data_IF_909073764525
#
_entry.id   IF_909073764525
#
_cell.length_a   1.000
_cell.length_b   1.000
_cell.length_c   1.000
_cell.angle_alpha   90.00
_cell.angle_beta   90.00
_cell.angle_gamma   90.00
#
_symmetry.space_group_name_H-M   'P 1'
#
loop_
_entity.id
_entity.type
_entity.pdbx_description
1 polymer ?
#
# COMPACT_ATOMS: atom_id res chain seq x y z
N UNK A 1 -85.46 16.14 -26.49
CA UNK A 1 -84.59 16.96 -26.26
C UNK A 1 -83.54 16.99 -24.96
N UNK A 2 -84.05 16.58 -23.87
CA UNK A 2 -83.39 16.63 -22.69
C UNK A 2 -82.42 14.90 -22.65
N UNK A 3 -82.61 14.04 -23.22
CA UNK A 3 -81.68 12.63 -23.02
C UNK A 3 -80.68 12.85 -24.13
N UNK A 4 -80.85 13.42 -24.93
CA UNK A 4 -79.10 13.38 -25.78
C UNK A 4 -78.11 14.10 -25.27
N UNK A 5 -78.47 15.06 -24.53
CA UNK A 5 -77.61 16.31 -24.06
C UNK A 5 -77.02 15.66 -22.27
N UNK A 6 -77.25 14.79 -22.00
CA UNK A 6 -76.59 13.87 -20.97
C UNK A 6 -76.01 12.67 -21.11
N UNK A 7 -75.75 12.49 -22.14
CA UNK A 7 -74.85 11.09 -22.97
C UNK A 7 -73.75 11.41 -23.66
N UNK A 8 -73.71 12.80 -23.82
CA UNK A 8 -72.61 13.87 -24.45
C UNK A 8 -71.69 14.07 -23.56
N UNK A 9 -72.21 14.38 -22.34
CA UNK A 9 -71.40 15.30 -20.94
C UNK A 9 -70.38 13.61 -20.39
N UNK A 10 -71.31 12.64 -20.36
CA UNK A 10 -70.47 11.63 -19.61
C UNK A 10 -69.99 10.85 -20.42
N UNK A 11 -69.48 11.25 -21.62
CA UNK A 11 -68.73 11.08 -22.58
C UNK A 11 -67.36 11.79 -22.82
N UNK A 12 -67.21 12.96 -22.87
CA UNK A 12 -66.22 14.14 -22.74
C UNK A 12 -65.48 13.93 -21.32
N UNK A 13 -66.27 13.30 -19.77
CA UNK A 13 -66.00 13.59 -18.86
C UNK A 13 -64.80 12.18 -18.39
N UNK A 14 -65.56 11.29 -19.21
CA UNK A 14 -65.02 9.96 -19.36
C UNK A 14 -63.42 9.42 -20.28
N UNK A 15 -63.61 10.46 -21.09
CA UNK A 15 -62.17 10.97 -22.17
C UNK A 15 -61.40 11.85 -21.39
N UNK A 16 -61.31 12.49 -20.93
CA UNK A 16 -60.70 13.73 -19.84
C UNK A 16 -60.32 12.75 -18.90
N UNK A 17 -60.72 12.06 -18.07
CA UNK A 17 -60.14 10.85 -16.51
C UNK A 17 -59.56 10.29 -17.36
N UNK A 18 -59.52 9.59 -18.79
CA UNK A 18 -58.82 8.70 -19.26
C UNK A 18 -57.24 9.30 -19.31
N UNK A 19 -57.54 10.86 -20.24
CA UNK A 19 -56.00 10.93 -20.47
C UNK A 19 -55.19 12.17 -19.00
N UNK A 20 -55.89 12.25 -18.36
CA UNK A 20 -55.49 12.68 -16.91
C UNK A 20 -54.80 10.99 -16.28
N UNK A 21 -55.06 10.17 -16.25
CA UNK A 21 -54.40 9.02 -15.77
C UNK A 21 -53.06 8.09 -16.57
N UNK A 22 -53.32 8.79 -17.95
CA UNK A 22 -52.34 8.29 -19.24
C UNK A 22 -51.06 9.85 -18.79
N UNK A 23 -51.67 10.76 -18.30
CA UNK A 23 -50.11 11.45 -18.20
C UNK A 23 -49.59 11.33 -16.72
N UNK A 24 -50.65 10.76 -15.71
CA UNK A 24 -50.06 10.34 -14.95
C UNK A 24 -48.71 9.52 -14.56
N UNK A 25 -49.36 8.59 -15.48
CA UNK A 25 -48.23 7.34 -15.36
C UNK A 25 -47.57 7.45 -16.26
N UNK A 26 -47.07 8.23 -17.01
CA UNK A 26 -46.10 9.11 -17.54
C UNK A 26 -45.40 9.58 -16.92
N UNK A 27 -45.68 10.36 -16.33
CA UNK A 27 -45.33 11.09 -15.30
C UNK A 27 -44.66 10.03 -14.28
N UNK A 28 -45.13 9.29 -14.14
CA UNK A 28 -44.92 8.37 -12.53
C UNK A 28 -43.74 7.66 -13.48
N UNK A 29 -43.85 6.92 -14.73
CA UNK A 29 -42.89 6.50 -15.32
C UNK A 29 -41.34 7.05 -15.80
N UNK A 30 -41.54 8.40 -15.99
CA UNK A 30 -40.13 9.29 -16.25
C UNK A 30 -39.67 9.44 -14.84
N UNK A 31 -40.76 9.63 -13.75
CA UNK A 31 -39.51 9.54 -12.38
C UNK A 31 -39.39 8.69 -11.68
N UNK A 32 -39.57 7.31 -11.99
CA UNK A 32 -39.02 6.15 -11.86
C UNK A 32 -37.49 5.75 -13.00
N UNK A 33 -37.51 6.50 -14.25
CA UNK A 33 -36.36 6.16 -14.94
C UNK A 33 -35.13 7.12 -14.32
N UNK A 34 -35.91 8.71 -13.93
CA UNK A 34 -34.95 9.58 -13.16
C UNK A 34 -34.20 9.24 -12.09
N UNK A 35 -34.80 8.34 -11.12
CA UNK A 35 -34.47 7.33 -10.02
C UNK A 35 -33.43 6.01 -10.49
N UNK A 36 -33.45 5.37 -11.42
CA UNK A 36 -32.94 4.53 -11.75
C UNK A 36 -31.52 4.91 -12.29
N UNK A 37 -31.30 6.31 -12.90
CA UNK A 37 -29.92 6.41 -13.64
C UNK A 37 -29.13 7.30 -12.51
N UNK A 38 -29.75 7.16 -11.35
CA UNK A 38 -29.23 7.94 -10.22
C UNK A 38 -28.14 7.18 -9.35
N UNK A 39 -27.68 6.00 -10.04
CA UNK A 39 -26.87 4.95 -9.51
C UNK A 39 -25.70 4.07 -10.15
N UNK A 40 -25.60 5.12 -11.39
CA UNK A 40 -24.17 4.83 -12.52
C UNK A 40 -23.48 5.73 -12.10
N UNK A 41 -22.64 5.34 -11.30
CA UNK A 41 -21.34 5.46 -11.58
C UNK A 41 -20.84 7.53 -10.80
N UNK A 42 -20.26 6.77 -9.41
CA UNK A 42 -19.22 7.65 -8.77
C UNK A 42 -18.09 6.86 -8.27
N UNK A 43 -17.89 5.97 -8.66
CA UNK A 43 -16.84 5.14 -8.32
C UNK A 43 -15.13 5.54 -8.71
N UNK A 44 -15.21 5.97 -9.99
CA UNK A 44 -14.02 6.23 -10.87
C UNK A 44 -13.74 7.95 -10.36
N UNK A 45 -14.83 8.89 -10.45
CA UNK A 45 -13.94 10.17 -9.82
C UNK A 45 -13.24 10.51 -8.41
N UNK A 46 -13.47 9.75 -7.05
CA UNK A 46 -13.09 9.88 -6.18
C UNK A 46 -11.84 9.08 -6.27
N UNK A 47 -11.30 8.29 -7.09
CA UNK A 47 -9.72 7.67 -6.96
C UNK A 47 -8.77 8.08 -7.64
N UNK A 48 -9.31 9.08 -8.69
CA UNK A 48 -8.68 10.12 -9.44
C UNK A 48 -8.47 12.05 -8.33
N UNK A 49 -8.96 11.42 -7.64
CA UNK A 49 -8.87 13.05 -6.59
C UNK A 49 -8.09 12.82 -5.14
N UNK A 50 -8.04 11.69 -5.13
CA UNK A 50 -6.65 11.27 -3.73
C UNK A 50 -5.32 11.31 -3.67
N UNK A 51 -5.35 12.05 -2.91
CA UNK A 51 -3.49 12.05 -2.73
C UNK A 51 -2.93 11.01 -3.09
N UNK A 52 -1.48 11.20 -3.50
CA UNK A 52 -0.73 9.95 -3.68
C UNK A 52 0.53 10.70 -2.67
N UNK A 53 0.93 9.15 -1.54
CA UNK A 53 1.80 9.17 -1.10
C UNK A 53 2.54 8.07 -1.37
N UNK A 54 4.10 9.26 -1.75
CA UNK A 54 5.39 7.83 -2.76
C UNK A 54 5.65 7.50 -1.64
N UNK A 55 5.75 5.91 -1.73
CA UNK A 55 6.52 5.15 -0.67
C UNK A 55 7.85 4.87 -1.35
N UNK A 56 9.05 4.94 -0.77
CA UNK A 56 10.33 4.15 -0.94
C UNK A 56 10.63 3.23 -0.32
N UNK A 57 10.95 2.02 -1.00
CA UNK A 57 11.46 0.75 -0.12
C UNK A 57 12.58 0.11 -0.98
N UNK A 58 13.05 -1.24 -0.74
CA UNK A 58 14.07 -1.42 -1.20
C UNK A 58 14.02 -2.92 -2.04
N UNK A 59 14.16 -3.78 -2.26
CA UNK A 59 13.88 -5.12 -2.96
C UNK A 59 13.91 -6.06 -1.91
N UNK A 60 12.37 -6.62 -1.29
CA UNK A 60 12.88 -7.15 0.06
C UNK A 60 12.05 -8.34 0.38
N UNK A 61 11.55 -9.62 -0.69
CA UNK A 61 10.33 -10.23 -0.85
C UNK A 61 10.69 -11.21 0.73
N UNK A 62 9.48 -11.58 1.41
CA UNK A 62 8.06 -11.08 1.06
C UNK A 62 7.49 -9.74 1.68
N UNK A 63 8.28 -9.02 2.00
CA UNK A 63 7.72 -8.23 1.87
C UNK A 63 7.19 -6.78 1.39
N UNK A 64 8.43 -6.40 0.37
CA UNK A 64 7.86 -5.66 -1.01
C UNK A 64 9.35 -5.81 -1.63
N UNK A 65 8.44 -6.08 -2.57
CA UNK A 65 9.14 -6.23 -4.13
C UNK A 65 8.26 -6.18 -5.40
N UNK A 66 8.99 -6.36 -6.53
CA UNK A 66 8.31 -6.21 -7.63
C UNK A 66 7.90 -7.50 -8.62
N UNK A 67 7.05 -8.02 -8.35
CA UNK A 67 6.44 -8.93 -9.61
C UNK A 67 6.96 -8.78 -10.74
N UNK A 68 7.10 -9.78 -11.63
CA UNK A 68 7.33 -10.38 -12.61
C UNK A 68 6.58 -9.56 -13.92
N UNK A 69 5.67 -8.80 -13.48
CA UNK A 69 4.67 -8.42 -14.77
C UNK A 69 4.73 -6.32 -14.17
N UNK A 70 5.82 -6.13 -13.39
CA UNK A 70 6.56 -4.64 -12.37
C UNK A 70 5.59 -4.38 -11.62
N UNK A 71 4.51 -4.98 -10.98
CA UNK A 71 3.70 -4.90 -9.99
C UNK A 71 3.97 -4.70 -8.57
N UNK A 72 4.10 -3.28 -7.58
CA UNK A 72 4.33 -3.46 -6.59
C UNK A 72 4.04 -4.65 -5.83
N UNK A 73 4.34 -5.25 -4.66
CA UNK A 73 3.83 -6.88 -4.06
C UNK A 73 4.50 -7.05 -3.04
N UNK A 74 3.69 -7.61 -1.91
CA UNK A 74 4.40 -7.97 -0.79
C UNK A 74 3.54 -7.50 0.58
N UNK A 75 4.22 -7.94 1.76
CA UNK A 75 3.32 -7.84 2.99
C UNK A 75 3.21 -6.42 3.24
N UNK A 76 4.33 -5.86 3.28
CA UNK A 76 4.41 -4.51 3.50
C UNK A 76 3.47 -3.48 2.52
N UNK A 77 3.32 -3.61 0.96
CA UNK A 77 3.31 -3.28 -0.02
C UNK A 77 1.16 -3.33 -0.09
N UNK A 78 0.73 -4.54 0.70
CA UNK A 78 -0.47 -4.62 1.15
C UNK A 78 -0.33 -3.54 2.58
N UNK A 79 0.03 -3.78 3.42
CA UNK A 79 -0.27 -3.11 4.49
C UNK A 79 -0.07 -1.30 4.25
N UNK A 80 0.21 -1.11 3.59
CA UNK A 80 0.54 0.35 3.02
C UNK A 80 -0.48 0.82 2.22
N UNK A 81 -0.96 0.08 1.47
CA UNK A 81 -2.12 0.56 0.53
C UNK A 81 -3.09 0.43 1.29
N UNK A 82 -3.42 -0.42 2.16
CA UNK A 82 -5.09 -0.25 2.95
C UNK A 82 -4.38 0.67 3.90
N UNK A 83 -3.34 0.70 4.53
CA UNK A 83 -3.52 1.87 5.55
C UNK A 83 -3.51 3.35 4.69
N UNK A 84 -2.90 3.79 3.68
CA UNK A 84 -3.21 4.70 2.97
C UNK A 84 -4.48 5.18 2.27
N UNK A 85 -5.41 3.80 1.95
CA UNK A 85 -6.80 4.13 1.74
C UNK A 85 -7.18 4.54 2.77
N UNK A 86 -7.62 4.05 4.09
CA UNK A 86 -8.09 4.37 5.20
C UNK A 86 -8.04 5.94 5.43
N UNK A 87 -7.00 6.39 4.97
CA UNK A 87 -6.50 8.06 4.65
C UNK A 87 -7.35 8.57 4.07
N UNK A 88 -7.63 7.94 3.00
CA UNK A 88 -8.17 8.97 2.01
C UNK A 88 -6.95 8.91 0.63
N UNK A 89 -5.92 8.43 0.74
CA UNK A 89 -4.86 8.47 0.01
C UNK A 89 -4.27 7.45 -0.60
N UNK A 90 -3.75 7.49 -1.75
CA UNK A 90 -3.39 6.18 -2.69
C UNK A 90 -1.52 6.19 -2.73
N UNK A 91 -1.59 5.18 -2.19
CA UNK A 91 -0.07 4.77 -2.32
C UNK A 91 0.55 4.53 -3.54
N UNK A 92 2.16 4.80 -4.08
CA UNK A 92 2.74 4.99 -4.80
C UNK A 92 4.11 4.25 -4.61
N UNK A 93 4.07 3.08 -4.60
CA UNK A 93 5.57 2.73 -4.15
C UNK A 93 6.77 2.87 -5.47
N UNK A 94 7.74 3.12 -4.62
CA UNK A 94 9.03 3.44 -6.20
C UNK A 94 10.30 2.39 -4.72
N UNK A 95 10.98 1.71 -5.40
CA UNK A 95 12.42 1.34 -5.77
C UNK A 95 13.30 2.34 -5.38
N UNK A 96 14.24 2.51 -4.45
CA UNK A 96 14.97 3.27 -3.86
C UNK A 96 16.63 2.39 -3.46
N UNK A 97 17.75 3.79 -3.64
CA UNK A 97 18.89 3.31 -3.08
C UNK A 97 18.62 2.83 -1.46
N UNK A 98 18.80 2.09 -0.93
CA UNK A 98 18.69 1.90 0.58
C UNK A 98 19.63 2.56 1.16
N UNK A 99 20.55 3.03 0.44
CA UNK A 99 21.80 3.92 1.05
C UNK A 99 20.97 5.52 1.34
N UNK A 100 20.62 6.02 0.48
CA UNK A 100 19.95 7.87 0.26
C UNK A 100 18.50 7.56 0.47
N UNK A 101 17.90 6.76 1.34
CA UNK A 101 16.77 6.76 2.13
C UNK A 101 16.28 7.61 2.86
N UNK A 102 17.14 8.02 3.48
CA UNK A 102 17.15 9.65 4.64
C UNK A 102 17.66 11.01 3.87
N UNK A 103 18.02 11.08 2.80
CA UNK A 103 17.93 11.75 2.11
C UNK A 103 16.88 11.91 1.02
N UNK A 104 16.64 11.06 0.51
CA UNK A 104 14.62 11.15 0.28
C UNK A 104 14.02 11.73 0.57
N UNK A 105 13.96 11.29 1.86
CA UNK A 105 12.64 11.42 2.55
C UNK A 105 13.07 13.27 3.43
N UNK A 106 14.32 13.71 3.04
CA UNK A 106 14.45 14.91 3.55
C UNK A 106 14.11 16.00 2.59
N UNK A 107 14.48 15.49 1.27
CA UNK A 107 14.08 16.33 0.12
C UNK A 107 13.13 16.25 -0.65
N UNK A 108 11.94 15.31 -0.06
CA UNK A 108 10.98 15.25 -0.44
C UNK A 108 10.82 14.76 -1.83
N UNK A 109 11.42 14.09 -2.11
CA UNK A 109 11.54 12.80 -3.46
C UNK A 109 10.68 11.87 -3.00
N UNK A 110 10.61 11.14 -1.95
CA UNK A 110 9.82 10.14 -1.50
C UNK A 110 8.73 10.88 -0.14
N UNK A 111 7.70 10.73 0.17
CA UNK A 111 6.89 10.96 1.57
C UNK A 111 6.96 10.41 2.53
N UNK A 112 7.55 8.97 2.65
CA UNK A 112 8.19 8.17 3.50
C UNK A 112 8.49 6.75 2.82
N UNK A 113 9.26 6.27 3.90
CA UNK A 113 9.67 4.97 3.92
C UNK A 113 9.04 4.33 4.17
N UNK A 114 9.03 2.84 3.48
CA UNK A 114 7.99 1.64 4.38
C UNK A 114 8.74 0.18 3.77
N UNK A 115 8.81 -0.27 4.53
CA UNK A 115 9.89 -1.99 3.91
C UNK A 115 10.67 -2.49 5.12
N UNK A 116 9.82 -2.81 6.04
CA UNK A 116 10.24 -3.35 7.40
C UNK A 116 11.51 -2.89 7.76
N UNK A 117 11.32 -1.57 7.97
CA UNK A 117 12.29 -0.59 8.67
C UNK A 117 12.70 -0.56 9.95
N UNK A 118 14.09 -1.17 10.70
CA UNK A 118 13.81 -1.33 11.92
C UNK A 118 14.16 -0.06 12.39
N UNK A 119 13.25 -0.11 13.70
CA UNK A 119 13.04 1.47 14.50
C UNK A 119 14.23 1.62 15.64
N UNK A 120 14.44 0.45 16.38
CA UNK A 120 15.59 0.52 17.65
C UNK A 120 16.76 1.24 17.11
N UNK A 121 17.45 1.79 18.17
CA UNK A 121 18.23 2.72 17.97
C UNK A 121 18.25 3.81 17.08
N UNK A 122 17.14 3.82 16.36
CA UNK A 122 16.96 5.40 15.23
C UNK A 122 15.50 6.05 15.27
N UNK A 123 15.54 5.70 16.73
CA UNK A 123 13.92 6.58 17.17
C UNK A 123 14.01 8.18 17.08
N UNK A 124 15.24 8.87 17.27
CA UNK A 124 15.34 10.41 17.77
C UNK A 124 16.04 10.47 15.46
N UNK A 125 15.73 9.52 14.96
CA UNK A 125 16.23 10.13 13.00
C UNK A 125 15.28 9.98 12.18
N UNK A 126 14.17 9.49 12.47
CA UNK A 126 12.90 10.25 12.06
C UNK A 126 11.44 10.05 12.69
N UNK A 127 10.63 10.40 12.19
CA UNK A 127 9.05 10.41 12.75
C UNK A 127 8.77 9.35 12.31
N UNK A 128 8.31 8.19 13.55
CA UNK A 128 7.73 7.01 13.14
C UNK A 128 6.51 7.01 13.43
N UNK A 129 5.67 5.93 12.88
CA UNK A 129 4.17 5.43 12.32
C UNK A 129 4.59 3.87 13.00
N UNK A 130 4.16 3.40 13.92
CA UNK A 130 4.40 1.98 14.28
C UNK A 130 4.48 1.69 15.51
N UNK A 131 5.74 0.73 15.75
CA UNK A 131 5.68 -0.70 14.79
C UNK A 131 4.38 -1.54 14.40
N UNK A 132 4.38 -1.90 13.41
CA UNK A 132 3.24 -2.74 12.67
C UNK A 132 3.65 -4.26 12.96
N UNK A 133 5.40 -4.47 12.64
CA UNK A 133 5.56 -6.21 12.87
C UNK A 133 6.65 -6.06 13.71
N UNK A 134 6.68 -6.96 14.42
CA UNK A 134 8.46 -7.44 14.84
C UNK A 134 9.26 -8.21 14.43
N UNK A 135 10.29 -8.49 14.69
CA UNK A 135 11.61 -9.53 13.56
C UNK A 135 12.49 -9.55 14.46
N UNK A 136 13.26 -10.61 14.04
CA UNK A 136 14.79 -10.89 14.68
C UNK A 136 15.86 -10.78 13.96
N UNK A 137 16.78 -10.50 14.08
CA UNK A 137 18.19 -10.47 13.36
C UNK A 137 18.47 -11.75 13.25
N UNK A 138 19.34 -12.74 12.31
CA UNK A 138 19.33 -13.56 12.01
C UNK A 138 20.82 -14.07 11.65
N UNK A 139 21.35 -14.29 11.86
CA UNK A 139 22.86 -15.34 10.46
C UNK A 139 22.46 -16.47 10.18
N UNK A 140 21.84 -15.97 8.28
CA UNK A 140 21.75 -17.36 7.87
C UNK A 140 23.26 -18.19 7.09
N UNK A 141 23.32 -19.37 7.61
CA UNK A 141 24.40 -19.94 7.54
C UNK A 141 24.13 -21.12 6.61
N UNK A 142 25.38 -21.63 5.66
CA UNK A 142 25.20 -23.19 5.22
C UNK A 142 24.39 -24.20 6.25
N UNK A 143 23.73 -25.10 5.75
CA UNK A 143 23.02 -26.32 6.37
C UNK A 143 23.77 -26.90 6.89
N UNK A 144 25.25 -27.30 5.87
CA UNK A 144 26.44 -28.06 6.30
C UNK A 144 27.84 -27.15 6.97
N UNK A 145 27.25 -26.31 7.45
CA UNK A 145 28.31 -25.39 8.39
C UNK A 145 28.28 -25.78 10.02
N UNK A 146 29.43 -25.69 10.26
CA UNK A 146 29.92 -25.84 11.71
C UNK A 146 29.40 -24.25 12.55
N UNK A 147 28.66 -23.52 12.09
CA UNK A 147 28.12 -22.70 13.18
C UNK A 147 27.51 -22.80 13.57
N UNK A 148 26.95 -22.87 14.61
CA UNK A 148 25.64 -23.13 15.80
C UNK A 148 25.19 -21.29 16.67
N UNK A 149 26.11 -20.94 17.12
CA UNK A 149 26.08 -19.92 17.56
C UNK A 149 26.92 -18.42 17.52
N UNK A 150 26.65 -17.37 17.44
CA UNK A 150 27.16 -16.14 16.53
C UNK A 150 28.81 -16.17 17.44
N UNK A 151 29.23 -16.79 18.39
CA UNK A 151 30.71 -16.55 18.71
C UNK A 151 31.27 -17.61 17.53
N UNK A 152 31.11 -18.10 16.83
CA UNK A 152 31.48 -19.23 15.87
C UNK A 152 31.85 -18.66 14.72
N UNK A 153 31.39 -16.83 14.68
CA UNK A 153 31.57 -16.13 13.27
C UNK A 153 33.13 -15.80 13.72
N UNK A 154 33.80 -16.64 14.64
CA UNK A 154 34.99 -15.79 14.44
C UNK A 154 35.95 -15.95 13.67
N UNK A 155 36.73 -14.83 13.31
CA UNK A 155 37.65 -15.24 12.15
C UNK A 155 37.08 -15.97 10.74
N UNK A 156 35.49 -15.24 10.56
CA UNK A 156 34.81 -16.18 9.36
C UNK A 156 34.26 -14.55 8.65
N UNK A 157 33.91 -15.14 7.65
CA UNK A 157 33.16 -13.44 6.56
C UNK A 157 31.60 -13.52 6.72
N UNK A 158 31.53 -12.32 6.90
CA UNK A 158 29.89 -12.25 6.72
C UNK A 158 29.75 -10.96 5.96
N UNK A 159 28.28 -11.16 4.93
CA UNK A 159 27.71 -10.50 4.38
C UNK A 159 26.98 -9.50 4.82
N UNK A 160 26.65 -8.44 4.80
CA UNK A 160 25.31 -7.55 5.42
C UNK A 160 24.99 -6.05 4.39
N UNK A 161 23.76 -5.99 4.29
CA UNK A 161 23.93 -4.89 3.60
C UNK A 161 24.06 -3.83 4.38
N UNK A 162 24.35 -2.68 3.29
CA UNK A 162 24.79 -1.44 4.11
C UNK A 162 23.59 -0.82 4.65
N UNK A 163 23.81 0.42 5.76
CA UNK A 163 23.09 0.98 6.63
C UNK A 163 21.93 0.31 7.39
N UNK A 164 21.66 -1.29 7.14
CA UNK A 164 21.24 -1.58 8.03
C UNK A 164 21.81 -1.79 9.87
N UNK A 165 20.90 -2.30 10.72
CA UNK A 165 21.25 -3.19 12.04
C UNK A 165 21.85 -4.14 11.65
N UNK A 166 22.21 -4.78 11.05
CA UNK A 166 23.43 -6.11 11.30
C UNK A 166 24.65 -5.22 11.32
N UNK A 167 24.81 -4.23 10.02
CA UNK A 167 25.62 -3.72 9.46
C UNK A 167 26.75 -2.89 10.75
N UNK A 168 25.58 -1.93 11.55
CA UNK A 168 25.67 -1.34 12.52
C UNK A 168 26.47 -2.06 14.18
N UNK A 169 25.79 -3.39 14.21
CA UNK A 169 26.21 -4.62 15.09
C UNK A 169 27.30 -4.97 14.98
N UNK A 170 28.05 -5.28 13.43
CA UNK A 170 29.38 -5.69 13.38
C UNK A 170 30.30 -4.89 13.08
N UNK A 171 29.89 -3.82 12.83
CA UNK A 171 30.80 -2.44 13.13
C UNK A 171 31.45 -2.34 14.14
N UNK A 172 30.57 -2.54 14.98
CA UNK A 172 30.92 -2.41 16.56
C UNK A 172 31.08 -3.35 17.54
N UNK A 173 31.57 -4.46 16.63
CA UNK A 173 30.93 -5.47 17.63
C UNK A 173 31.85 -5.85 18.35
N UNK A 174 32.98 -5.69 18.61
CA UNK A 174 33.52 -5.57 20.63
C UNK A 174 32.47 -4.82 21.53
N UNK A 175 31.64 -3.69 21.29
CA UNK A 175 30.69 -3.56 21.84
C UNK A 175 29.21 -4.17 22.41
N UNK A 176 29.11 -4.88 20.74
CA UNK A 176 27.90 -5.55 21.10
C UNK A 176 27.74 -7.06 21.78
N UNK A 177 29.47 -7.59 21.82
CA UNK A 177 29.83 -8.78 22.47
C UNK A 177 29.64 -9.52 21.17
N UNK A 178 29.78 -9.35 19.92
CA UNK A 178 30.18 -10.25 19.04
C UNK A 178 31.54 -10.20 18.71
N UNK A 179 32.22 -11.67 17.95
CA UNK A 179 33.39 -12.45 17.96
C UNK A 179 34.13 -11.29 16.80
N UNK A 180 35.05 -10.84 16.55
CA UNK A 180 36.13 -10.26 15.64
C UNK A 180 35.95 -11.12 14.01
N UNK A 181 34.99 -10.66 13.12
CA UNK A 181 35.06 -10.96 11.62
C UNK A 181 36.63 -11.17 11.35
N UNK A 182 36.65 -11.87 10.33
CA UNK A 182 37.93 -12.24 9.23
C UNK A 182 37.48 -11.01 8.31
N UNK A 183 36.44 -10.48 7.95
CA UNK A 183 35.88 -9.83 6.55
C UNK A 183 34.48 -9.47 7.29
N UNK A 184 33.97 -8.25 6.90
CA UNK A 184 32.62 -8.05 6.76
C UNK A 184 32.28 -7.10 5.41
N UNK A 185 31.57 -7.55 4.75
CA UNK A 185 31.16 -7.17 3.37
C UNK A 185 29.74 -6.11 3.56
N UNK A 186 30.01 -5.02 3.22
CA UNK A 186 28.84 -4.30 3.17
C UNK A 186 28.19 -4.08 2.07
N UNK A 187 27.25 -4.53 1.63
CA UNK A 187 26.62 -4.49 0.06
C UNK A 187 25.46 -3.70 0.02
N UNK A 188 25.41 -2.93 -1.35
CA UNK A 188 24.15 -1.48 -1.42
C UNK A 188 23.11 -2.61 -1.28
N UNK A 189 22.68 -3.22 -1.96
CA UNK A 189 21.53 -4.05 -2.00
C UNK A 189 21.67 -5.60 -0.98
N UNK A 190 20.10 -5.86 -0.83
CA UNK A 190 19.52 -7.67 -0.47
C UNK A 190 20.23 -8.81 -1.30
N UNK A 191 19.97 -8.05 -2.86
CA UNK A 191 20.16 -9.34 -3.45
C UNK A 191 21.74 -10.08 -3.69
N UNK A 192 22.93 -9.06 -3.96
CA UNK A 192 23.91 -9.27 -3.61
C UNK A 192 24.29 -10.00 -2.69
N UNK A 193 23.80 -10.08 -1.55
CA UNK A 193 24.38 -11.15 -0.52
C UNK A 193 24.32 -12.74 -0.71
N UNK A 194 22.78 -12.62 -1.35
CA UNK A 194 22.83 -14.45 -2.14
C UNK A 194 23.77 -14.94 -2.86
N UNK A 195 24.60 -13.59 -3.98
CA UNK A 195 25.34 -14.31 -4.63
C UNK A 195 26.61 -14.11 -4.15
N UNK A 196 26.76 -14.05 -3.23
CA UNK A 196 28.28 -13.65 -2.68
C UNK A 196 29.00 -14.49 -1.65
#
# INVERSE_FOLDING_TARGET
>A
YKKQKKTQDGRTMKKHRRGLRRAACLLALAMCAALLCSCTGKADSYTAAMPVIVVGSDNYPPFNYMSTDGTPTGIDVELATEAFRRLGCRAKFVTIDWEKKKELVENDTIDCIWGSFTMDGREEEYQWAGPYLYSRQVVAVRSDSDIYTLQDLADKVVAVQSTTKPEELFLNAEQNGLPRLRRLYSLQNRDLIYTT
#
